data_IF_872766793799
#
_entry.id   IF_872766793799
#
_cell.length_a   1.000
_cell.length_b   1.000
_cell.length_c   1.000
_cell.angle_alpha   90.00
_cell.angle_beta   90.00
_cell.angle_gamma   90.00
#
_symmetry.space_group_name_H-M   'P 1'
#
loop_
_entity.id
_entity.type
_entity.pdbx_description
1 polymer ?
#
# COMPACT_ATOMS: atom_id res chain seq x y z
N UNK A 1 -14.51 -49.02 -17.34
CA UNK A 1 -14.39 -47.53 -17.20
C UNK A 1 -14.14 -47.01 -15.52
N UNK A 2 -12.84 -46.52 -15.23
CA UNK A 2 -12.39 -46.37 -13.95
C UNK A 2 -13.02 -45.26 -12.72
N UNK A 3 -13.51 -46.07 -12.06
CA UNK A 3 -15.01 -45.14 -11.01
C UNK A 3 -13.42 -44.17 -10.29
N UNK A 4 -12.66 -43.70 -10.79
CA UNK A 4 -11.75 -42.97 -9.62
C UNK A 4 -11.22 -41.28 -10.30
N UNK A 5 -11.80 -41.53 -11.34
CA UNK A 5 -11.72 -40.30 -12.30
C UNK A 5 -13.23 -38.76 -12.23
N UNK A 6 -13.99 -39.27 -11.04
CA UNK A 6 -15.23 -37.96 -11.02
C UNK A 6 -15.00 -37.68 -9.37
N UNK A 7 -14.52 -38.38 -8.79
CA UNK A 7 -13.94 -37.77 -6.80
C UNK A 7 -12.83 -37.03 -6.88
N UNK A 8 -12.13 -36.49 -7.65
CA UNK A 8 -11.61 -35.36 -8.46
C UNK A 8 -11.72 -34.49 -9.05
N UNK A 9 -12.56 -34.19 -9.38
CA UNK A 9 -13.55 -33.04 -10.93
C UNK A 9 -14.21 -33.12 -9.66
N UNK A 10 -14.81 -33.72 -8.91
CA UNK A 10 -15.96 -33.18 -7.23
C UNK A 10 -15.30 -32.27 -6.95
N UNK A 11 -14.31 -32.65 -5.99
CA UNK A 11 -13.39 -32.03 -5.01
C UNK A 11 -12.71 -30.75 -5.41
N UNK A 12 -12.77 -30.36 -7.07
CA UNK A 12 -12.44 -29.03 -7.22
C UNK A 12 -13.68 -28.01 -7.13
N UNK A 13 -15.12 -28.98 -7.63
CA UNK A 13 -16.28 -27.91 -8.18
C UNK A 13 -17.18 -27.89 -6.21
N UNK A 14 -16.08 -28.52 -4.94
CA UNK A 14 -16.80 -28.33 -3.76
C UNK A 14 -17.07 -26.58 -3.53
N UNK A 15 -18.15 -25.90 -2.89
CA UNK A 15 -17.86 -25.05 -2.63
C UNK A 15 -16.97 -24.51 -1.40
N UNK A 16 -15.94 -23.52 -1.59
CA UNK A 16 -15.05 -23.39 -0.34
C UNK A 16 -15.88 -23.29 1.08
N UNK A 17 -15.67 -23.56 2.05
CA UNK A 17 -15.91 -23.18 3.31
C UNK A 17 -15.26 -22.60 4.00
N UNK A 18 -14.29 -21.75 3.08
CA UNK A 18 -13.91 -20.73 3.73
C UNK A 18 -14.17 -19.64 3.92
N UNK A 19 -14.49 -18.34 4.57
CA UNK A 19 -15.12 -17.29 4.67
C UNK A 19 -14.99 -16.07 3.28
N UNK A 20 -15.88 -16.16 2.54
CA UNK A 20 -15.23 -15.22 1.43
C UNK A 20 -14.82 -13.81 1.64
N UNK A 21 -13.73 -13.08 1.09
CA UNK A 21 -13.00 -11.95 1.35
C UNK A 21 -13.97 -10.57 0.52
N UNK A 22 -14.04 -9.70 1.12
CA UNK A 22 -14.87 -8.76 0.75
C UNK A 22 -14.99 -8.39 -0.48
N UNK A 23 -13.86 -8.54 -1.34
CA UNK A 23 -13.67 -8.51 -2.59
C UNK A 23 -14.64 -9.35 -3.31
N UNK A 24 -14.87 -10.51 -3.14
CA UNK A 24 -15.28 -11.76 -3.32
C UNK A 24 -17.00 -11.82 -3.08
N UNK A 25 -16.98 -11.50 -1.97
CA UNK A 25 -18.05 -11.15 -1.41
C UNK A 25 -19.11 -9.65 -3.17
N UNK A 26 -18.17 -8.91 -3.01
CA UNK A 26 -18.61 -7.44 -4.13
C UNK A 26 -18.83 -8.13 -4.78
N UNK A 27 -17.97 -9.20 -5.90
CA UNK A 27 -18.21 -9.53 -7.27
C UNK A 27 -19.47 -10.72 -7.35
N UNK A 28 -19.82 -10.90 -5.87
CA UNK A 28 -21.21 -12.13 -5.63
C UNK A 28 -22.33 -11.11 -6.06
N UNK A 29 -22.24 -10.20 -5.51
CA UNK A 29 -23.10 -9.65 -5.58
C UNK A 29 -23.53 -7.81 -6.22
N UNK A 30 -22.81 -8.05 -7.53
CA UNK A 30 -22.42 -6.97 -7.90
C UNK A 30 -21.67 -5.93 -7.95
N UNK A 31 -21.08 -5.42 -6.78
CA UNK A 31 -20.71 -4.66 -6.00
C UNK A 31 -19.49 -4.11 -6.79
N UNK A 32 -19.24 -3.21 -7.37
CA UNK A 32 -17.62 -2.75 -7.70
C UNK A 32 -16.47 -2.22 -6.56
N UNK A 33 -15.79 -3.08 -6.18
CA UNK A 33 -14.57 -2.80 -5.44
C UNK A 33 -13.18 -2.67 -6.08
N UNK A 34 -13.16 -1.38 -5.96
CA UNK A 34 -11.59 -0.77 -6.15
C UNK A 34 -10.79 0.12 -5.25
N UNK A 35 -10.19 -0.84 -4.56
CA UNK A 35 -9.59 0.06 -3.34
C UNK A 35 -8.75 0.90 -3.39
N UNK A 36 -8.28 1.80 -2.52
CA UNK A 36 -7.67 2.64 -3.01
C UNK A 36 -6.38 2.42 -2.92
N UNK A 37 -5.53 3.07 -3.93
CA UNK A 37 -4.14 2.35 -4.66
C UNK A 37 -3.48 3.98 -3.53
N UNK A 38 -1.90 3.04 -2.86
CA UNK A 38 -1.08 3.94 -2.47
C UNK A 38 0.03 3.79 -3.04
N UNK A 39 0.74 4.71 -3.40
CA UNK A 39 2.36 4.94 -3.59
C UNK A 39 3.03 4.50 -2.47
N UNK A 40 4.12 3.45 -2.72
CA UNK A 40 5.39 3.67 -2.02
C UNK A 40 7.14 4.31 -1.91
N UNK A 41 7.31 5.12 -1.25
CA UNK A 41 8.15 5.82 -1.44
C UNK A 41 8.97 5.09 -0.72
N UNK A 42 10.17 4.76 -1.17
CA UNK A 42 11.17 3.87 -0.10
C UNK A 42 12.58 4.54 -0.21
N UNK A 43 13.21 5.09 1.12
CA UNK A 43 14.61 5.92 1.11
C UNK A 43 15.31 4.81 2.12
N UNK A 44 16.48 4.41 1.26
CA UNK A 44 17.45 3.55 2.09
C UNK A 44 18.77 4.51 2.41
N UNK A 45 18.77 4.31 3.79
CA UNK A 45 19.59 4.82 4.69
C UNK A 45 20.61 4.37 5.26
N UNK A 46 22.02 4.00 5.22
CA UNK A 46 23.26 3.69 5.44
C UNK A 46 23.32 3.97 6.97
N UNK A 47 23.55 2.80 7.43
CA UNK A 47 24.58 3.22 8.78
C UNK A 47 26.16 3.71 9.32
N UNK A 48 26.84 4.16 9.82
CA UNK A 48 28.11 3.71 9.73
C UNK A 48 28.88 2.41 9.53
N UNK A 49 28.12 1.52 10.01
CA UNK A 49 28.39 0.30 9.18
C UNK A 49 28.27 -0.46 8.16
N UNK A 50 27.46 0.00 7.17
CA UNK A 50 27.03 0.21 5.87
C UNK A 50 25.68 -0.57 6.21
N UNK A 51 25.64 -1.19 7.13
CA UNK A 51 23.90 -1.31 7.30
C UNK A 51 22.90 -0.45 6.46
N UNK A 52 22.39 -1.26 5.74
CA UNK A 52 21.16 -0.30 4.70
C UNK A 52 19.83 -0.71 5.85
N UNK A 53 19.13 0.69 6.01
CA UNK A 53 17.95 0.52 6.34
C UNK A 53 16.91 1.49 5.50
N UNK A 54 15.52 0.62 5.33
CA UNK A 54 14.70 1.39 4.51
C UNK A 54 13.50 1.98 5.37
N UNK A 55 13.35 3.45 5.48
CA UNK A 55 12.22 4.03 5.95
C UNK A 55 11.12 4.00 4.37
N UNK A 56 10.15 3.14 4.71
CA UNK A 56 8.95 3.56 3.60
C UNK A 56 8.03 5.12 4.24
N UNK A 57 7.50 5.52 2.92
CA UNK A 57 6.69 6.16 3.38
C UNK A 57 5.18 6.28 1.95
N UNK A 58 4.42 6.03 2.73
CA UNK A 58 2.60 5.84 2.04
C UNK A 58 2.01 7.18 1.56
N UNK A 59 1.89 7.49 0.18
CA UNK A 59 0.84 8.01 -0.46
C UNK A 59 0.18 7.37 -1.10
N UNK A 60 -1.46 8.30 -1.00
CA UNK A 60 -2.23 7.96 -1.92
C UNK A 60 -1.91 8.05 -3.44
N UNK A 61 -2.23 7.32 -4.05
CA UNK A 61 -2.50 7.22 -5.80
C UNK A 61 -2.47 8.82 -6.63
N UNK A 62 -3.99 8.81 -6.17
CA UNK A 62 -4.58 10.16 -6.33
C UNK A 62 -4.12 11.89 -5.76
N UNK A 63 -3.22 11.11 -5.48
CA UNK A 63 -2.02 12.40 -4.59
C UNK A 63 -0.75 12.35 -5.42
N UNK A 64 -0.21 11.39 -5.22
CA UNK A 64 1.37 11.12 -6.20
C UNK A 64 0.58 11.42 -7.68
N UNK A 65 0.37 10.87 -8.40
CA UNK A 65 0.26 11.29 -9.95
C UNK A 65 0.10 13.24 -9.83
N UNK A 66 -0.68 14.12 -9.00
CA UNK A 66 -0.72 15.39 -9.15
C UNK A 66 1.06 15.78 -8.95
N UNK A 67 1.99 15.22 -8.49
CA UNK A 67 3.18 15.58 -7.86
C UNK A 67 4.08 15.84 -8.59
N UNK A 68 4.45 15.79 -9.78
CA UNK A 68 5.57 15.92 -10.42
C UNK A 68 6.85 17.05 -9.13
N UNK A 69 6.72 17.75 -8.54
CA UNK A 69 7.47 17.98 -7.73
C UNK A 69 7.83 16.98 -6.37
N UNK A 70 7.31 16.04 -6.07
CA UNK A 70 7.09 15.24 -5.07
C UNK A 70 8.05 13.95 -5.88
N UNK A 71 8.06 13.75 -6.86
CA UNK A 71 8.55 12.54 -7.74
C UNK A 71 10.26 13.37 -7.87
N UNK A 72 9.94 14.77 -8.25
CA UNK A 72 11.65 15.63 -8.72
C UNK A 72 12.00 15.19 -6.99
N UNK A 73 11.48 15.43 -6.15
CA UNK A 73 12.35 15.63 -4.40
C UNK A 73 12.86 13.85 -4.16
N UNK A 74 12.40 13.00 -4.63
CA UNK A 74 12.00 11.86 -4.57
C UNK A 74 13.92 11.72 -5.14
N UNK A 75 13.57 11.92 -6.64
CA UNK A 75 14.65 11.29 -7.65
C UNK A 75 16.18 12.19 -7.52
N UNK A 76 16.30 13.43 -6.91
CA UNK A 76 17.28 14.28 -6.79
C UNK A 76 18.03 13.90 -5.27
N UNK A 77 17.56 13.44 -4.88
CA UNK A 77 17.96 12.45 -3.32
C UNK A 77 18.44 11.20 -3.70
N UNK A 78 17.50 10.34 -4.02
CA UNK A 78 18.56 9.04 -4.39
C UNK A 78 19.64 8.94 -5.31
N UNK A 79 19.23 10.52 -6.36
CA UNK A 79 20.39 10.83 -7.09
C UNK A 79 22.30 10.99 -6.00
N UNK A 80 21.62 11.81 -4.70
CA UNK A 80 22.53 12.73 -4.10
C UNK A 80 23.11 11.22 -3.61
N UNK A 81 22.16 10.25 -2.62
CA UNK A 81 22.35 9.06 -1.90
C UNK A 81 23.55 8.17 -2.50
N UNK A 82 23.02 7.96 -4.28
CA UNK A 82 23.79 7.13 -5.04
C UNK A 82 25.78 8.09 -5.28
N UNK A 83 24.92 9.07 -5.45
CA UNK A 83 26.79 9.97 -5.06
C UNK A 83 27.55 9.98 -4.18
N UNK A 84 26.90 9.50 -3.45
CA UNK A 84 27.55 9.50 -1.70
C UNK A 84 27.94 7.85 -1.56
N UNK A 85 27.53 7.00 -2.09
CA UNK A 85 27.87 5.70 -2.07
C UNK A 85 29.17 5.18 -2.78
N UNK A 86 29.23 6.63 -3.98
CA UNK A 86 30.37 6.26 -5.47
C UNK A 86 31.68 6.95 -4.68
N UNK A 87 31.13 8.21 -3.93
CA UNK A 87 32.36 8.74 -2.89
C UNK A 87 33.46 8.42 -2.17
N UNK A 88 32.43 7.46 -1.22
CA UNK A 88 32.92 6.96 -0.07
C UNK A 88 33.90 5.67 0.24
N UNK A 89 33.88 4.79 -1.09
CA UNK A 89 34.47 4.01 -1.31
C UNK A 89 36.21 4.41 -1.40
N UNK A 90 36.62 5.44 -1.17
CA UNK A 90 37.80 6.07 -0.86
C UNK A 90 38.36 6.37 0.73
N UNK A 91 37.83 6.97 1.94
CA UNK A 91 38.11 7.20 3.14
C UNK A 91 36.80 6.99 4.29
N UNK A 92 37.58 6.59 5.01
CA UNK A 92 36.84 6.05 6.47
C UNK A 92 36.92 7.32 7.09
N UNK A 93 35.74 7.79 7.07
CA UNK A 93 35.24 9.21 7.84
C UNK A 93 34.61 9.24 8.70
N UNK A 94 34.85 9.43 9.78
CA UNK A 94 34.36 9.41 11.50
C UNK A 94 32.86 10.22 11.43
N UNK A 95 32.66 11.07 10.78
CA UNK A 95 31.12 11.59 10.94
C UNK A 95 30.01 11.19 9.74
N UNK A 96 30.37 10.04 9.52
CA UNK A 96 29.74 9.45 7.82
C UNK A 96 28.08 9.27 8.53
N UNK A 97 27.60 8.98 9.49
CA UNK A 97 26.87 8.70 10.18
C UNK A 97 25.40 10.04 10.44
N UNK A 98 26.35 10.57 11.73
CA UNK A 98 26.29 12.11 11.76
C UNK A 98 25.51 12.91 9.95
N UNK A 99 26.30 12.52 9.23
CA UNK A 99 26.31 12.92 7.76
C UNK A 99 25.12 13.16 7.28
N UNK A 100 25.12 11.12 7.02
CA UNK A 100 23.60 10.84 6.80
C UNK A 100 22.20 11.34 7.26
N UNK A 101 22.47 11.31 9.15
CA UNK A 101 21.64 11.89 9.51
C UNK A 101 20.91 13.24 9.33
N UNK A 102 22.30 13.91 9.08
CA UNK A 102 21.68 15.36 8.29
C UNK A 102 21.48 15.37 6.85
N UNK A 103 21.82 14.54 6.41
CA UNK A 103 21.05 14.59 4.79
C UNK A 103 19.73 13.38 4.94
N UNK A 104 19.31 13.05 5.77
CA UNK A 104 17.90 12.91 6.03
C UNK A 104 17.07 13.51 6.56
N UNK A 105 17.36 14.24 7.61
CA UNK A 105 16.85 15.51 8.12
C UNK A 105 16.34 16.33 7.07
N UNK A 106 17.22 17.03 6.24
CA UNK A 106 17.49 17.63 5.35
C UNK A 106 16.16 17.22 4.04
N UNK A 107 16.54 16.27 3.79
CA UNK A 107 15.30 15.32 2.93
C UNK A 107 13.92 15.17 3.12
N UNK A 108 13.45 14.95 4.64
CA UNK A 108 12.31 15.22 5.08
C UNK A 108 11.74 16.17 4.77
N UNK A 109 12.38 17.30 5.81
CA UNK A 109 12.20 18.93 5.99
C UNK A 109 11.66 19.46 4.24
N UNK A 110 12.38 19.04 3.13
CA UNK A 110 12.09 19.38 1.91
C UNK A 110 10.42 18.53 1.61
N UNK A 111 10.95 17.49 1.53
CA UNK A 111 9.78 16.63 1.31
C UNK A 111 8.16 17.34 2.07
N UNK A 112 8.54 17.23 3.71
CA UNK A 112 7.67 18.12 4.48
C UNK A 112 6.86 19.20 3.78
N UNK A 113 7.59 20.09 3.35
CA UNK A 113 7.38 21.24 2.63
C UNK A 113 6.50 21.62 1.44
N UNK A 114 7.21 20.47 0.47
CA UNK A 114 6.51 20.21 -1.00
C UNK A 114 4.91 19.56 -0.60
N UNK A 115 4.91 18.05 0.73
CA UNK A 115 3.74 18.09 1.10
C UNK A 115 2.81 18.76 1.32
N UNK A 116 2.92 20.23 2.38
CA UNK A 116 2.39 20.89 2.53
C UNK A 116 1.95 22.08 1.77
N UNK A 117 2.80 22.44 0.58
CA UNK A 117 2.38 22.98 -0.10
C UNK A 117 1.53 22.25 -1.39
N UNK A 118 1.62 21.18 -1.50
CA UNK A 118 0.53 20.50 -2.00
C UNK A 118 -0.39 19.81 -1.55
N UNK A 119 -0.64 20.27 -0.64
CA UNK A 119 -1.96 19.51 0.41
C UNK A 119 -1.71 17.98 0.10
N UNK A 120 -0.65 17.19 0.54
CA UNK A 120 -0.07 15.79 0.17
C UNK A 120 -0.24 15.44 0.95
N UNK A 121 -1.10 14.71 1.91
CA UNK A 121 -0.84 13.49 2.94
C UNK A 121 0.13 12.20 2.81
N UNK A 122 1.24 12.62 3.92
CA UNK A 122 2.25 11.09 3.78
C UNK A 122 1.12 10.52 5.18
N UNK A 123 0.93 8.75 4.80
CA UNK A 123 0.44 8.26 5.64
C UNK A 123 1.70 7.23 6.43
N UNK A 124 1.17 7.25 7.72
CA UNK A 124 2.16 5.91 8.34
C UNK A 124 1.45 4.53 7.87
N UNK A 125 2.43 3.19 8.07
CA UNK A 125 1.82 1.85 7.42
C UNK A 125 0.54 1.48 8.66
N UNK A 126 0.70 2.09 9.68
CA UNK A 126 -0.74 1.77 10.51
C UNK A 126 -2.10 2.55 10.04
N UNK A 127 -1.82 3.61 9.32
CA UNK A 127 -2.83 4.69 8.96
C UNK A 127 -3.44 4.43 7.63
N UNK A 128 -2.31 4.06 6.74
CA UNK A 128 -2.58 3.42 5.34
C UNK A 128 -3.62 1.56 5.46
N UNK A 129 -3.75 1.09 7.16
CA UNK A 129 -3.97 -0.23 7.05
C UNK A 129 -5.35 0.31 7.33
N UNK A 130 -5.52 1.49 8.28
CA UNK A 130 -6.96 1.55 8.62
C UNK A 130 -7.78 2.45 7.59
N UNK A 131 -6.98 2.95 6.54
CA UNK A 131 -7.82 3.42 5.66
C UNK A 131 -8.38 2.14 4.81
N UNK A 132 -7.59 1.10 4.06
CA UNK A 132 -7.95 0.27 4.05
C UNK A 132 -9.48 -0.64 4.59
N UNK A 133 -9.27 -0.82 5.91
CA UNK A 133 -9.89 -1.44 6.52
C UNK A 133 -11.44 -0.91 7.35
N UNK A 134 -11.40 0.63 6.64
CA UNK A 134 -12.53 1.02 6.66
C UNK A 134 -13.25 0.96 5.29
N UNK A 135 -12.55 1.11 4.09
CA UNK A 135 -13.45 0.72 2.84
C UNK A 135 -13.85 -0.27 2.47
N UNK A 136 -13.00 -1.49 3.68
CA UNK A 136 -13.79 -2.40 3.24
C UNK A 136 -14.69 -3.12 3.92
N UNK A 137 -15.09 -2.09 5.45
CA UNK A 137 -16.36 -2.07 6.05
C UNK A 137 -17.89 -1.98 5.79
N UNK A 138 -16.88 -0.04 4.68
CA UNK A 138 -18.26 0.10 4.03
C UNK A 138 -18.81 -0.55 2.80
N UNK A 139 -17.68 -0.85 2.01
CA UNK A 139 -18.03 -2.11 1.10
C UNK A 139 -19.06 -3.50 1.71
N UNK A 140 -18.74 -3.54 2.70
CA UNK A 140 -19.48 -4.83 3.39
C UNK A 140 -20.72 -3.83 4.08
N UNK A 141 -21.45 -3.18 4.05
CA UNK A 141 -22.17 -2.58 4.21
C UNK A 141 -22.99 -2.49 3.15
N UNK A 142 -22.74 -2.33 1.70
CA UNK A 142 -23.43 -2.15 0.87
C UNK A 142 -23.80 -3.89 0.72
N UNK A 143 -22.82 -4.56 0.80
CA UNK A 143 -23.23 -6.41 0.67
C UNK A 143 -24.29 -6.71 1.46
N UNK A 144 -24.30 -6.44 2.52
CA UNK A 144 -25.23 -6.42 3.62
C UNK A 144 -26.82 -5.95 3.22
N UNK A 145 -26.17 -4.75 2.89
CA UNK A 145 -27.76 -3.92 2.47
C UNK A 145 -28.67 -4.50 1.03
N UNK A 146 -27.51 -5.44 0.19
CA UNK A 146 -28.14 -5.77 -0.80
C UNK A 146 -28.79 -7.34 -0.17
N UNK A 147 -27.74 -7.71 0.70
CA UNK A 147 -28.49 -9.25 1.35
C UNK A 147 -29.89 -9.27 1.82
N UNK A 148 -30.20 -8.09 2.66
CA UNK A 148 -31.13 -7.45 3.32
C UNK A 148 -32.72 -7.85 2.73
N UNK A 149 -32.33 -6.88 1.29
CA UNK A 149 -33.63 -6.81 0.11
C UNK A 149 -34.09 -7.72 -0.71
N UNK A 150 -32.76 -9.10 -1.08
CA UNK A 150 -33.26 -10.24 -1.21
C UNK A 150 -34.03 -10.96 -0.79
N UNK A 151 -33.46 -10.90 0.43
CA UNK A 151 -34.10 -11.54 1.76
C UNK A 151 -36.05 -11.15 1.83
N UNK A 152 -35.31 -10.04 1.84
CA UNK A 152 -37.04 -9.16 2.11
C UNK A 152 -37.80 -9.95 0.90
N UNK A 153 -37.33 -9.70 -0.37
CA UNK A 153 -38.46 -9.89 -1.44
C UNK A 153 -38.62 -11.54 -1.67
N UNK A 154 -37.35 -12.36 -1.30
CA UNK A 154 -38.26 -13.84 -0.97
C UNK A 154 -39.09 -14.25 -0.04
N UNK A 155 -39.13 -13.66 1.11
CA UNK A 155 -40.37 -13.46 2.28
C UNK A 155 -41.39 -13.22 1.58
N UNK A 156 -41.55 -12.34 0.23
CA UNK A 156 -42.89 -11.65 0.43
C UNK A 156 -43.82 -12.86 -0.84
N UNK A 157 -43.10 -13.29 -1.77
CA UNK A 157 -43.21 -14.39 -2.00
C UNK A 157 -43.36 -15.86 -1.36
N UNK A 158 -44.80 -15.60 -0.59
CA UNK A 158 -45.15 -16.79 -0.11
C UNK A 158 -46.99 -16.51 0.23
#
# INVERSE_FOLDING_TARGET
>A
MSKTNNKMLDAFNMPSNEPLTVREECEKYGIEYNPPAFEVVMIEIFDDEDNMKVIPFFYLHTEYDKCKKLIDVVNKYETALRYYQDTENNSINPFKGLKASFSLFHFESKLERVEKSEKIKRYSRYEMQKYLDRYDAEKMKEVNSIKEKLEAEKGLIK
#
